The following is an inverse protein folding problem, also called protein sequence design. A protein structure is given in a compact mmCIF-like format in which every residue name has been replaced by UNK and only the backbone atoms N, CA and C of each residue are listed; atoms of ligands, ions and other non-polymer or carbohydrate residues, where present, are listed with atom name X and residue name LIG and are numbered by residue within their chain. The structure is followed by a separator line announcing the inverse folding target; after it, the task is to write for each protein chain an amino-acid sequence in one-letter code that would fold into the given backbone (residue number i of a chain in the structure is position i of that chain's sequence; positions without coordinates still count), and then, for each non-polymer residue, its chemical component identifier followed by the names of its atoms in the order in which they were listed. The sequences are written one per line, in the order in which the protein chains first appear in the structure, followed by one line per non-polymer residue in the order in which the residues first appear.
data_IF_934954573610
#
_entry.id   IF_934954573610
#
_cell.length_a   1.000
_cell.length_b   1.000
_cell.length_c   1.000
_cell.angle_alpha   90.00
_cell.angle_beta   90.00
_cell.angle_gamma   90.00
#
_symmetry.space_group_name_H-M   'P 1'
#
loop_
_entity.id
_entity.type
_entity.pdbx_description
1 polymer ?
#
# COMPACT_ATOMS: atom_id res chain seq x y z
N UNK A 1 6.19 -3.05 11.42
CA UNK A 1 6.11 -2.67 12.02
C UNK A 1 4.85 -3.25 12.74
N UNK A 2 4.90 -2.64 15.00
CA UNK A 2 4.43 -3.11 16.13
C UNK A 2 2.62 -2.53 15.25
N UNK A 3 2.10 -3.42 16.06
CA UNK A 3 0.10 -2.96 16.08
C UNK A 3 0.03 -1.55 16.73
N UNK A 4 0.61 -0.59 17.17
CA UNK A 4 0.64 0.34 17.69
C UNK A 4 1.07 1.41 16.79
N UNK A 5 1.88 1.16 15.62
CA UNK A 5 1.81 2.26 15.09
C UNK A 5 0.72 2.35 13.95
N UNK A 6 -0.03 1.57 13.43
CA UNK A 6 -1.28 2.12 13.18
C UNK A 6 -2.25 2.96 13.73
N UNK A 7 -2.19 3.22 14.44
CA UNK A 7 -3.29 4.40 15.48
C UNK A 7 -2.67 5.30 14.68
N UNK A 8 -1.17 6.05 14.63
CA UNK A 8 -0.99 7.16 14.09
C UNK A 8 -0.34 7.27 12.96
N UNK A 9 -0.23 6.01 12.10
CA UNK A 9 0.28 6.48 11.13
C UNK A 9 -0.92 6.18 9.87
N UNK A 10 -2.08 6.39 10.25
CA UNK A 10 -3.38 6.34 9.13
C UNK A 10 -4.49 8.14 9.10
N UNK A 11 -3.73 8.29 10.60
CA UNK A 11 -4.76 9.24 11.18
C UNK A 11 -4.62 10.73 10.81
N UNK A 12 -3.70 11.04 10.02
CA UNK A 12 -3.19 12.32 8.99
C UNK A 12 -3.38 12.34 7.63
N UNK A 13 -4.45 10.61 7.27
CA UNK A 13 -4.63 10.90 5.98
C UNK A 13 -5.86 10.73 5.90
N UNK A 14 -6.60 11.63 4.68
CA UNK A 14 -8.27 11.75 4.39
C UNK A 14 -8.76 10.37 3.97
N UNK A 15 -10.27 10.29 4.76
CA UNK A 15 -10.61 9.74 4.67
C UNK A 15 -10.85 9.35 2.97
N UNK A 16 -11.11 8.01 2.29
CA UNK A 16 -11.34 8.37 0.67
C UNK A 16 -10.84 8.68 -0.27
N UNK A 17 -9.15 8.92 0.06
CA UNK A 17 -8.27 9.72 -0.91
C UNK A 17 -7.40 8.12 -2.04
N UNK A 18 -7.00 8.67 -2.45
CA UNK A 18 -5.91 7.84 -3.53
C UNK A 18 -4.40 7.39 -2.43
N UNK A 19 -4.39 5.87 -2.38
CA UNK A 19 -3.10 6.12 -1.70
C UNK A 19 -1.98 5.32 -2.77
N UNK A 20 -0.91 5.49 -2.40
CA UNK A 20 -0.01 4.40 -3.30
C UNK A 20 1.05 3.96 -2.73
N UNK A 21 1.08 2.31 -2.78
CA UNK A 21 1.99 1.26 -2.05
C UNK A 21 3.06 0.99 -2.80
N UNK A 22 4.60 0.47 -2.31
CA UNK A 22 5.31 0.21 -2.99
C UNK A 22 5.47 -1.63 -2.76
N UNK A 23 5.95 -2.33 -3.45
CA UNK A 23 5.81 -3.36 -3.26
C UNK A 23 7.21 -4.41 -3.08
N UNK A 24 8.59 -3.02 -3.26
CA UNK A 24 9.79 -3.40 -3.12
C UNK A 24 9.94 -3.76 -1.99
N UNK A 25 10.58 -4.88 -1.39
CA UNK A 25 10.78 -4.83 -0.26
C UNK A 25 9.84 -6.18 0.60
N UNK A 26 8.52 -5.95 0.38
CA UNK A 26 7.87 -6.56 1.08
C UNK A 26 7.71 -7.82 0.93
N UNK A 27 8.49 -8.54 0.22
CA UNK A 27 8.54 -10.19 -0.24
C UNK A 27 8.89 -10.90 1.13
N UNK A 28 9.53 -10.13 2.02
CA UNK A 28 10.16 -11.01 3.19
C UNK A 28 9.66 -10.69 4.25
N UNK A 29 8.51 -10.26 3.99
CA UNK A 29 7.59 -9.68 5.70
C UNK A 29 5.94 -9.81 5.36
N UNK A 30 5.83 -11.13 4.13
CA UNK A 30 4.33 -10.45 3.73
C UNK A 30 3.10 -10.56 4.87
N UNK A 31 3.23 -11.01 5.86
CA UNK A 31 2.41 -11.23 6.92
C UNK A 31 2.17 -9.94 7.35
N UNK A 32 3.02 -9.39 7.42
CA UNK A 32 3.38 -7.84 8.92
C UNK A 32 2.73 -7.00 7.27
N UNK A 33 3.45 -7.00 6.27
CA UNK A 33 2.47 -6.13 5.29
C UNK A 33 1.06 -5.99 5.28
N UNK A 34 0.41 -7.56 4.76
CA UNK A 34 -0.59 -7.74 4.95
C UNK A 34 -1.83 -6.99 6.25
N UNK A 35 -0.96 -6.85 7.05
CA UNK A 35 -1.55 -6.60 8.43
C UNK A 35 -1.65 -4.90 8.33
N UNK A 36 -0.40 -4.77 7.99
CA UNK A 36 -0.70 -3.06 7.89
C UNK A 36 -1.50 -2.66 6.57
N UNK A 37 -1.37 -3.47 5.42
CA UNK A 37 -2.42 -2.94 4.59
C UNK A 37 -4.12 -2.89 4.82
N UNK A 38 -4.68 -4.08 5.64
CA UNK A 38 -5.78 -3.74 5.99
C UNK A 38 -6.05 -3.28 7.06
N UNK A 39 -5.32 -2.99 7.82
CA UNK A 39 -5.72 -1.71 8.78
C UNK A 39 -6.02 -0.41 8.03
N UNK A 40 -4.97 0.03 6.67
CA UNK A 40 -5.17 0.85 5.95
C UNK A 40 -6.69 1.27 5.36
N UNK A 41 -6.57 -0.21 4.77
CA UNK A 41 -7.99 0.13 3.92
C UNK A 41 -9.21 0.55 5.49
N UNK A 42 -9.13 -0.74 6.45
CA UNK A 42 -10.43 -0.16 7.90
C UNK A 42 -10.59 1.05 8.08
N UNK A 43 -8.81 2.18 8.12
CA UNK A 43 -8.60 3.58 8.20
C UNK A 43 -9.94 4.35 7.47
N UNK A 44 -8.68 4.35 6.32
CA UNK A 44 -8.68 5.54 5.56
C UNK A 44 -9.97 4.82 4.64
N UNK A 45 -10.21 3.85 3.95
CA UNK A 45 -11.42 3.42 3.33
C UNK A 45 -10.59 3.82 1.69
N UNK A 46 -9.51 4.19 1.54
CA UNK A 46 -9.46 4.59 -0.34
C UNK A 46 -10.18 3.87 -1.52
N UNK A 47 -10.06 5.16 -1.78
CA UNK A 47 -11.41 4.57 -3.15
C UNK A 47 -10.24 4.33 -4.56
N UNK A 48 -8.95 4.50 -4.20
CA UNK A 48 -8.14 3.67 -4.71
C UNK A 48 -6.46 3.21 -4.28
N UNK A 49 -5.88 1.96 -4.56
CA UNK A 49 -4.63 1.99 -4.13
C UNK A 49 -3.80 1.74 -5.71
N UNK A 50 -3.30 2.81 -5.70
CA UNK A 50 -1.92 2.66 -6.43
C UNK A 50 -0.75 1.86 -6.31
N UNK A 51 -0.71 0.18 -6.73
CA UNK A 51 0.28 -0.72 -6.41
C UNK A 51 1.22 -0.75 -7.57
N UNK A 52 3.05 0.13 -6.95
CA UNK A 52 4.12 -0.09 -7.66
C UNK A 52 5.28 -1.44 -7.44
N UNK A 53 4.35 -2.37 -8.37
CA UNK A 53 5.15 -3.88 -8.22
C UNK A 53 3.89 -4.58 -8.37
N UNK A 54 4.31 -6.02 -8.33
CA UNK A 54 3.55 -6.94 -8.09
C UNK A 54 2.81 -7.04 -6.89
N UNK A 55 1.50 -6.86 -6.66
CA UNK A 55 0.96 -7.03 -5.39
C UNK A 55 0.88 -8.57 -5.36
N UNK A 56 0.30 -9.01 -3.89
CA UNK A 56 0.64 -10.35 -3.38
C UNK A 56 -0.99 -10.83 -3.48
N UNK A 57 -1.49 -12.03 -3.88
CA UNK A 57 -2.65 -12.45 -3.96
C UNK A 57 -3.69 -12.28 -3.27
N UNK A 58 -3.57 -11.76 -2.12
CA UNK A 58 -4.62 -11.88 -1.06
C UNK A 58 -4.99 -10.08 -0.63
N UNK A 59 -4.18 -9.30 -1.71
CA UNK A 59 -4.25 -7.91 -1.13
C UNK A 59 -5.88 -7.73 -2.12
N UNK A 60 -6.63 -7.06 -1.25
CA UNK A 60 -8.33 -6.69 -2.06
C UNK A 60 -8.27 -5.35 -2.15
N UNK A 61 -9.38 -4.96 -2.58
CA UNK A 61 -10.04 -3.67 -3.06
C UNK A 61 -9.61 -2.98 -4.29
N UNK A 62 -9.52 -1.33 -4.52
CA UNK A 62 -9.75 -1.13 -5.80
C UNK A 62 -8.14 -0.79 -6.32
N UNK A 63 -7.26 -1.57 -6.45
CA UNK A 63 -5.82 -1.77 -6.99
C UNK A 63 -5.86 -1.72 -8.21
N UNK A 64 -4.73 -0.62 -8.34
CA UNK A 64 -4.42 -0.10 -9.74
C UNK A 64 -2.56 -0.10 -9.73
N UNK A 65 -2.24 -1.67 -10.40
CA UNK A 65 -1.26 -2.28 -10.60
C UNK A 65 -0.48 -1.12 -11.77
N UNK A 66 0.78 -0.89 -11.34
CA UNK A 66 1.71 -0.13 -11.88
C UNK A 66 3.14 -0.67 -12.12
N UNK A 67 3.62 -0.87 -12.95
CA UNK A 67 5.23 -1.44 -13.99
C UNK A 67 6.12 -0.36 -12.97
N UNK A 68 6.99 -0.53 -11.53
CA UNK A 68 7.60 0.68 -10.94
C UNK A 68 8.79 0.46 -12.17
N UNK A 69 9.32 -0.44 -12.70
CA UNK A 69 10.31 -0.54 -13.42
C UNK A 69 10.67 0.24 -14.78
N UNK A 70 9.42 0.22 -15.52
CA UNK A 70 8.71 0.63 -16.47
C UNK A 70 8.70 2.28 -16.32
N UNK A 71 7.99 2.68 -15.26
CA UNK A 71 7.47 4.08 -15.01
C UNK A 71 8.51 4.85 -14.20
N UNK A 72 10.07 4.48 -14.18
CA UNK A 72 10.95 5.15 -13.41
C UNK A 72 11.66 5.97 -14.68
N UNK A 73 11.41 7.21 -14.79
CA UNK A 73 12.19 8.50 -15.48
C UNK A 73 13.43 8.25 -15.22
N UNK A 74 13.98 7.27 -16.31
CA UNK A 74 15.52 7.47 -16.32
C UNK A 74 16.06 9.13 -16.55
N UNK A 75 16.15 10.17 -15.67
CA UNK A 75 17.17 10.67 -15.66
C UNK A 75 18.19 10.61 -16.67
N UNK A 76 18.49 10.32 -17.74
CA UNK A 76 20.14 10.64 -18.16
C UNK A 76 20.22 11.89 -18.55
#
# INVERSE_FOLDING_TARGET
GSARSYEYCFDAIEKHCIVAIGMIGCKRNKRDFLRGYYQMLDRIEPEAVICLGDPFEEMEGNLVVVDYQKSRKVVR
#
